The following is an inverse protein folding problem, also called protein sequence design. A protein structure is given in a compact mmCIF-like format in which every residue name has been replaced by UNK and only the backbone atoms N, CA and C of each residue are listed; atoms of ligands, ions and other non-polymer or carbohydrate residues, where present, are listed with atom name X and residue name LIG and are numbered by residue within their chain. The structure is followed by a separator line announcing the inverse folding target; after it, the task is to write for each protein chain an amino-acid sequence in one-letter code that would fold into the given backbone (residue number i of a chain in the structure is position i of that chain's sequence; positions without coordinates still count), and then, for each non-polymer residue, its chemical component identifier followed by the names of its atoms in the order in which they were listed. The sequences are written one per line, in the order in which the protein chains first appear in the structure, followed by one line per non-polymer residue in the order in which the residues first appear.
data_IF_068534740327
#
_entry.id   IF_068534740327
#
_cell.length_a   1.000
_cell.length_b   1.000
_cell.length_c   1.000
_cell.angle_alpha   90.00
_cell.angle_beta   90.00
_cell.angle_gamma   90.00
#
_symmetry.space_group_name_H-M   'P 1'
#
loop_
_entity.id
_entity.type
_entity.pdbx_description
1 polymer ?
#
# COMPACT_ATOMS: atom_id res chain seq x y z
N UNK A 1 -10.98 -16.14 -36.33
CA UNK A 1 -10.22 -16.49 -35.62
C UNK A 1 -9.51 -15.92 -34.76
N UNK A 2 -9.58 -14.58 -34.42
CA UNK A 2 -9.07 -13.24 -33.57
C UNK A 2 -9.69 -13.38 -32.77
N UNK A 3 -10.90 -14.59 -32.08
CA UNK A 3 -11.64 -14.21 -30.21
C UNK A 3 -11.20 -15.39 -29.67
N UNK A 4 -10.51 -16.46 -30.74
CA UNK A 4 -10.07 -17.68 -29.86
C UNK A 4 -8.82 -17.19 -28.99
N UNK A 5 -7.92 -16.18 -29.34
CA UNK A 5 -6.92 -15.76 -28.91
C UNK A 5 -6.83 -14.84 -27.82
N UNK A 6 -7.98 -14.16 -28.24
CA UNK A 6 -8.01 -12.63 -27.14
C UNK A 6 -9.14 -13.35 -25.57
N UNK A 7 -9.75 -14.65 -25.97
CA UNK A 7 -10.76 -15.35 -24.59
C UNK A 7 -9.37 -15.85 -23.54
N UNK A 8 -8.50 -16.16 -24.29
CA UNK A 8 -7.54 -17.27 -23.20
C UNK A 8 -6.77 -16.22 -22.72
N UNK A 9 -6.20 -14.74 -23.31
CA UNK A 9 -5.38 -13.86 -22.65
C UNK A 9 -5.96 -13.03 -21.90
N UNK A 10 -7.06 -12.98 -22.11
CA UNK A 10 -8.24 -12.05 -20.92
C UNK A 10 -8.09 -13.16 -19.40
N UNK A 11 -7.99 -14.28 -19.43
CA UNK A 11 -8.44 -15.27 -18.55
C UNK A 11 -6.99 -15.34 -17.83
N UNK A 12 -5.78 -15.48 -18.53
CA UNK A 12 -4.70 -15.04 -18.38
C UNK A 12 -4.55 -13.72 -17.68
N UNK A 13 -4.71 -12.87 -18.21
CA UNK A 13 -4.27 -11.39 -17.33
C UNK A 13 -5.16 -11.62 -16.17
N UNK A 14 -6.68 -12.03 -15.77
CA UNK A 14 -7.23 -12.04 -14.47
C UNK A 14 -7.04 -12.83 -13.52
N UNK A 15 -6.35 -14.25 -13.94
CA UNK A 15 -5.77 -14.74 -12.84
C UNK A 15 -4.52 -14.46 -12.75
N UNK A 16 -3.51 -14.12 -13.57
CA UNK A 16 -2.25 -12.91 -12.97
C UNK A 16 -2.68 -12.14 -11.80
N UNK A 17 -4.08 -10.91 -12.37
CA UNK A 17 -4.41 -9.98 -11.43
C UNK A 17 -4.75 -10.26 -10.02
N UNK A 18 -5.61 -11.63 -9.78
CA UNK A 18 -6.19 -12.09 -8.50
C UNK A 18 -4.58 -12.71 -7.80
N UNK A 19 -3.72 -13.57 -8.75
CA UNK A 19 -2.87 -13.91 -7.66
C UNK A 19 -1.90 -12.38 -7.40
N UNK A 20 -1.39 -11.20 -7.86
CA UNK A 20 -1.05 -10.31 -7.73
C UNK A 20 -1.79 -10.14 -6.14
N UNK A 21 -2.92 -9.68 -6.44
CA UNK A 21 -4.11 -9.11 -5.41
C UNK A 21 -3.73 -9.83 -3.65
N UNK A 22 -3.60 -11.14 -4.08
CA UNK A 22 -3.53 -12.06 -2.81
C UNK A 22 -2.32 -11.89 -2.17
N UNK A 23 -1.14 -11.77 -3.25
CA UNK A 23 0.52 -11.88 -2.77
C UNK A 23 0.74 -10.65 -2.23
N UNK A 24 0.04 -9.40 -2.67
CA UNK A 24 -0.11 -8.02 -2.10
C UNK A 24 -1.05 -7.88 -0.57
N UNK A 25 -1.94 -8.42 -0.62
CA UNK A 25 -2.49 -8.95 0.79
C UNK A 25 -1.31 -9.77 1.59
N UNK A 26 -0.89 -10.55 1.26
CA UNK A 26 -0.17 -11.29 2.64
C UNK A 26 1.37 -10.17 2.49
N UNK A 27 1.49 -10.03 1.36
CA UNK A 27 3.27 -9.01 1.66
C UNK A 27 2.42 -7.53 3.01
N UNK A 28 1.62 -6.94 2.39
CA UNK A 28 1.01 -6.03 3.21
C UNK A 28 0.67 -6.31 4.60
N UNK A 29 0.12 -7.43 4.84
CA UNK A 29 0.51 -7.89 6.60
C UNK A 29 1.68 -7.89 6.88
N UNK A 30 2.46 -8.56 6.19
CA UNK A 30 4.10 -8.95 7.12
C UNK A 30 4.85 -7.37 6.77
N UNK A 31 4.43 -6.26 6.11
CA UNK A 31 4.96 -5.21 5.96
C UNK A 31 4.28 -4.19 7.06
N UNK A 32 3.60 -4.54 7.90
CA UNK A 32 2.98 -4.03 8.77
C UNK A 32 3.34 -4.99 10.72
N UNK A 33 3.84 -5.09 10.96
CA UNK A 33 4.02 -5.79 12.60
C UNK A 33 3.01 -5.00 13.62
N UNK A 34 2.69 -5.43 14.35
CA UNK A 34 1.64 -4.44 14.90
C UNK A 34 2.56 -3.66 16.19
N UNK A 35 4.11 -4.46 16.45
CA UNK A 35 4.74 -3.94 17.35
C UNK A 35 5.57 -3.18 16.90
N UNK A 36 5.58 -2.52 15.97
CA UNK A 36 6.39 -1.44 14.89
C UNK A 36 5.59 0.07 14.94
N UNK A 37 6.42 1.35 15.55
CA UNK A 37 6.17 2.71 15.14
C UNK A 37 7.01 2.75 13.66
N UNK A 38 5.38 3.37 12.86
CA UNK A 38 6.16 3.61 11.24
C UNK A 38 5.65 5.35 11.19
N UNK A 39 7.15 5.89 10.71
CA UNK A 39 7.00 7.22 10.22
C UNK A 39 6.38 7.76 9.18
N UNK A 40 5.32 8.44 8.92
CA UNK A 40 4.97 8.80 7.55
C UNK A 40 5.01 10.20 7.23
N UNK A 41 5.10 10.66 6.50
CA UNK A 41 5.56 11.78 5.90
C UNK A 41 4.23 12.28 4.78
N UNK A 42 3.57 13.26 5.43
CA UNK A 42 2.34 13.45 4.32
C UNK A 42 2.66 14.38 3.51
N UNK A 43 2.39 13.91 2.03
CA UNK A 43 2.83 15.09 1.37
C UNK A 43 1.72 16.42 1.33
N UNK A 44 0.85 16.65 1.88
CA UNK A 44 -0.33 17.75 2.02
C UNK A 44 0.21 18.17 2.66
N UNK A 45 0.52 17.90 4.11
CA UNK A 45 1.08 19.08 4.89
C UNK A 45 2.77 18.92 5.10
N UNK A 46 3.20 18.13 4.45
CA UNK A 46 4.65 18.04 4.57
C UNK A 46 4.98 17.75 6.26
N UNK A 47 3.85 17.56 7.09
CA UNK A 47 4.30 17.14 8.35
C UNK A 47 4.51 15.56 9.00
N UNK A 48 5.40 15.20 9.31
CA UNK A 48 6.00 13.67 9.78
C UNK A 48 5.58 13.55 10.99
N UNK A 49 5.02 12.16 11.09
CA UNK A 49 4.18 12.14 12.39
C UNK A 49 4.22 10.26 11.91
N UNK A 50 4.22 9.82 13.58
CA UNK A 50 4.39 8.15 13.59
C UNK A 50 2.46 7.81 13.86
N UNK A 51 2.58 6.47 13.22
CA UNK A 51 1.26 5.64 13.34
C UNK A 51 2.07 4.28 13.69
N UNK A 52 1.39 3.60 15.08
CA UNK A 52 1.65 2.32 15.36
C UNK A 52 1.34 1.13 14.49
N UNK A 53 1.31 0.15 14.05
CA UNK A 53 1.49 -0.72 12.93
C UNK A 53 -0.10 -1.08 12.88
N UNK A 54 -0.33 -1.23 14.14
CA UNK A 54 -2.19 -1.96 14.21
C UNK A 54 -3.08 -0.33 13.57
N UNK A 55 -3.18 0.82 13.98
CA UNK A 55 -3.37 1.99 13.36
C UNK A 55 -3.29 2.09 11.59
N UNK A 56 -1.87 1.60 11.38
CA UNK A 56 -1.68 1.64 9.84
C UNK A 56 -2.64 0.64 9.16
N UNK A 57 -3.00 -0.96 10.22
CA UNK A 57 -3.45 -1.77 9.75
C UNK A 57 -4.81 -1.37 9.31
N UNK A 58 -5.36 -0.54 9.97
CA UNK A 58 -6.63 0.31 10.09
C UNK A 58 -6.79 0.99 8.98
N UNK A 59 -6.12 1.79 8.71
CA UNK A 59 -6.13 3.18 8.14
C UNK A 59 -5.64 2.68 6.52
N UNK A 60 -4.77 2.01 5.82
CA UNK A 60 -4.17 1.35 4.63
C UNK A 60 -5.20 0.30 4.09
N UNK A 61 -5.24 0.00 3.14
CA UNK A 61 -6.56 -0.47 2.35
C UNK A 61 -4.90 -1.21 1.65
N UNK A 62 -5.08 -2.96 1.31
CA UNK A 62 -3.65 -3.06 0.39
C UNK A 62 -3.82 -2.71 -1.31
N UNK A 63 -5.10 -2.60 -1.32
CA UNK A 63 -5.60 -1.78 -2.65
C UNK A 63 -4.99 -0.32 -2.80
N UNK A 64 -4.46 0.18 -1.80
CA UNK A 64 -4.06 1.53 -1.70
C UNK A 64 -2.59 1.44 -1.81
N UNK A 65 -1.77 0.14 -1.68
CA UNK A 65 -0.17 0.34 -1.93
C UNK A 65 0.05 0.64 -3.17
N UNK A 66 0.76 1.35 -3.38
CA UNK A 66 1.50 1.75 -4.53
C UNK A 66 2.85 1.05 -4.61
N UNK A 67 2.93 0.09 -4.98
CA UNK A 67 4.75 -0.92 -5.33
C UNK A 67 5.33 0.15 -6.36
N UNK A 68 5.17 1.53 -6.15
CA UNK A 68 6.37 2.20 -6.82
C UNK A 68 7.64 1.51 -5.84
N UNK A 69 9.33 2.08 -5.96
CA UNK A 69 10.35 2.38 -5.46
C UNK A 69 10.13 3.42 -3.71
N UNK A 70 9.21 3.69 -3.92
CA UNK A 70 8.71 4.73 -2.83
C UNK A 70 7.83 4.47 -2.17
N UNK A 71 7.64 3.91 -0.85
CA UNK A 71 6.40 2.91 -0.36
C UNK A 71 5.84 4.03 -0.16
N UNK A 72 4.49 4.45 -1.01
CA UNK A 72 3.60 5.60 -0.91
C UNK A 72 2.23 4.95 -0.46
N UNK A 73 1.28 5.43 0.35
CA UNK A 73 0.57 4.78 0.53
C UNK A 73 -0.40 5.95 0.56
N UNK A 74 -1.94 5.93 0.57
CA UNK A 74 -2.80 6.71 0.32
C UNK A 74 -3.81 6.76 1.30
N UNK A 75 -3.98 7.61 2.45
CA UNK A 75 -4.91 7.93 3.47
C UNK A 75 -5.03 8.92 4.30
N UNK A 76 -6.08 8.96 4.64
CA UNK A 76 -6.11 10.25 5.72
C UNK A 76 -5.65 10.69 6.59
N UNK A 77 -4.68 11.60 6.32
CA UNK A 77 -3.42 11.96 7.85
C UNK A 77 -4.87 12.32 8.73
N UNK A 78 -3.68 12.34 9.84
CA UNK A 78 -4.47 12.63 10.88
C UNK A 78 -4.11 13.73 11.54
N UNK A 79 -3.11 14.34 10.85
CA UNK A 79 -3.15 16.00 11.64
C UNK A 79 -3.68 17.06 10.37
N UNK A 80 -3.97 16.81 9.45
CA UNK A 80 -4.91 17.61 8.62
C UNK A 80 -6.00 16.86 8.08
N UNK A 81 -6.03 16.18 8.24
CA UNK A 81 -7.60 15.41 8.03
C UNK A 81 -7.78 15.17 6.65
N UNK A 82 -6.87 15.51 5.89
CA UNK A 82 -7.04 15.38 4.45
C UNK A 82 -6.17 13.70 3.51
N UNK A 83 -6.96 13.61 2.66
CA UNK A 83 -6.62 12.15 2.01
C UNK A 83 -5.24 12.70 1.29
N UNK A 84 -4.44 12.22 1.59
CA UNK A 84 -2.95 12.45 1.10
C UNK A 84 -2.09 11.17 0.57
N UNK A 85 -1.25 11.31 -0.58
CA UNK A 85 0.03 10.61 -0.61
C UNK A 85 0.86 10.42 1.13
N UNK A 86 0.96 9.58 1.41
CA UNK A 86 2.18 9.24 2.41
C UNK A 86 3.25 8.69 1.97
N UNK A 87 4.22 9.21 2.58
CA UNK A 87 5.79 8.67 2.35
C UNK A 87 6.12 7.83 3.60
N UNK A 88 6.27 6.31 3.79
CA UNK A 88 6.87 5.59 4.76
C UNK A 88 8.22 6.03 4.61
N UNK A 89 8.84 7.15 5.52
CA UNK A 89 10.32 6.96 6.10
C UNK A 89 10.73 5.23 6.42
N UNK A 90 11.41 4.50 6.16
CA UNK A 90 12.45 3.68 6.54
C UNK A 90 12.74 4.27 7.83
N UNK A 91 12.80 4.16 8.61
CA UNK A 91 13.27 4.39 9.93
C UNK A 91 14.92 3.55 9.62
N UNK A 92 16.13 4.51 9.41
CA UNK A 92 17.11 3.43 8.82
C UNK A 92 17.39 3.26 10.29
N UNK A 93 17.34 1.95 11.30
CA UNK A 93 18.14 2.08 12.31
C UNK A 93 19.68 2.02 12.20
N UNK A 94 20.75 3.15 12.61
CA UNK A 94 21.93 2.85 11.94
C UNK A 94 22.98 2.07 13.31
#
# INVERSE_FOLDING_TARGET
MFWMIVIPFVLITMTLAMLVHSILEKYYALLFTDKTDYTFKCSACQTEYQLSGDEVKKHIHPKWLFLTKKKKYRFTCPNCQTKAIQEKRQTTYH
#
